data_IF_961729834308
#
_entry.id   IF_961729834308
#
_cell.length_a   1.000
_cell.length_b   1.000
_cell.length_c   1.000
_cell.angle_alpha   90.00
_cell.angle_beta   90.00
_cell.angle_gamma   90.00
#
_symmetry.space_group_name_H-M   'P 1'
#
loop_
_entity.id
_entity.type
_entity.pdbx_description
1 polymer ?
#
# COMPACT_ATOMS: atom_id res chain seq x y z
N UNK A 1 43.94 -1.53 12.96
CA UNK A 1 43.07 -2.28 13.16
C UNK A 1 41.54 -0.70 12.91
N UNK A 2 41.00 -0.79 12.06
CA UNK A 2 40.03 0.18 11.44
C UNK A 2 39.14 -0.87 11.95
N UNK A 3 38.40 0.26 13.00
CA UNK A 3 36.68 -0.21 13.59
C UNK A 3 36.02 -0.65 12.43
N UNK A 4 35.39 -1.53 12.25
CA UNK A 4 34.28 -2.11 11.41
C UNK A 4 33.11 -0.96 12.10
N UNK A 5 32.46 0.02 11.38
CA UNK A 5 31.41 0.86 11.85
C UNK A 5 30.34 -0.35 12.19
N UNK A 6 29.53 -0.27 12.96
CA UNK A 6 29.01 -1.47 13.38
C UNK A 6 27.32 -0.43 12.55
N UNK A 7 27.15 -0.91 11.81
CA UNK A 7 25.78 -0.56 10.90
C UNK A 7 24.73 -0.98 11.52
N UNK A 8 23.83 0.16 12.09
CA UNK A 8 22.74 0.29 13.11
C UNK A 8 21.52 -0.33 12.02
N UNK A 9 20.13 -0.97 12.75
CA UNK A 9 18.90 -1.24 12.17
C UNK A 9 18.52 0.15 12.18
N UNK A 10 18.37 1.11 12.50
CA UNK A 10 17.81 2.92 12.40
C UNK A 10 18.57 2.93 11.17
N UNK A 11 19.97 2.93 10.60
CA UNK A 11 20.48 3.34 9.47
C UNK A 11 20.01 2.31 8.26
N UNK A 12 20.10 1.05 8.81
CA UNK A 12 19.28 0.09 7.81
C UNK A 12 18.14 0.98 7.30
N UNK A 13 16.97 1.00 8.19
CA UNK A 13 15.43 1.29 7.85
C UNK A 13 15.26 2.84 7.26
N UNK A 14 16.35 3.86 7.88
CA UNK A 14 16.35 5.09 6.87
C UNK A 14 17.03 5.19 5.95
N UNK A 15 17.60 4.25 5.26
CA UNK A 15 17.67 3.97 3.52
C UNK A 15 17.30 3.28 3.26
N UNK A 16 16.50 1.95 3.66
CA UNK A 16 15.19 2.09 3.08
C UNK A 16 14.02 2.58 2.87
N UNK A 17 13.59 3.33 3.59
CA UNK A 17 12.41 4.18 3.20
C UNK A 17 13.04 5.43 2.60
N UNK A 18 14.37 5.94 2.32
CA UNK A 18 14.64 6.64 1.42
C UNK A 18 14.68 6.27 0.16
N UNK A 19 15.14 4.77 -0.17
CA UNK A 19 14.78 4.34 -1.53
C UNK A 19 13.11 4.07 -1.97
N UNK A 20 12.42 4.07 -0.89
CA UNK A 20 11.08 4.06 -1.23
C UNK A 20 10.58 5.39 -1.61
N UNK A 21 10.94 6.15 -0.77
CA UNK A 21 10.81 8.27 -0.73
C UNK A 21 11.09 8.13 -2.81
N UNK A 22 12.34 7.39 -2.96
CA UNK A 22 12.51 7.76 -4.24
C UNK A 22 11.75 7.02 -5.69
N UNK A 23 11.10 6.49 -5.13
CA UNK A 23 10.52 5.43 -5.81
C UNK A 23 11.17 4.01 -6.18
N UNK A 24 11.87 3.91 -5.62
CA UNK A 24 12.93 2.75 -5.86
C UNK A 24 12.51 1.52 -4.86
N UNK A 25 12.79 0.04 -5.19
CA UNK A 25 12.54 -1.18 -4.47
C UNK A 25 13.89 -1.33 -3.73
N UNK A 26 13.08 -0.99 -1.47
CA UNK A 26 14.84 -1.24 -1.27
C UNK A 26 14.99 -2.63 -0.85
N UNK A 27 16.02 -2.98 -2.03
CA UNK A 27 16.61 -4.13 -2.02
C UNK A 27 17.83 -4.09 -1.05
N UNK A 28 18.38 -5.52 -0.60
CA UNK A 28 19.10 -5.49 0.17
C UNK A 28 20.34 -4.91 -0.08
N UNK A 29 20.53 -4.92 -1.80
CA UNK A 29 21.72 -4.34 -2.32
C UNK A 29 21.78 -3.01 -2.56
N UNK A 30 20.89 -2.49 -2.29
CA UNK A 30 20.47 -1.38 -2.38
C UNK A 30 20.60 -0.72 -0.69
N UNK A 31 20.14 -0.76 -0.65
CA UNK A 31 20.19 -0.78 0.94
C UNK A 31 21.33 -0.41 1.64
N UNK A 32 22.13 -1.62 1.19
CA UNK A 32 23.60 -1.65 1.49
C UNK A 32 24.43 -0.54 0.72
N UNK A 33 23.98 -0.57 -0.57
CA UNK A 33 24.93 0.72 -0.79
C UNK A 33 24.90 2.09 -0.18
N UNK A 34 23.71 2.14 -0.07
CA UNK A 34 23.14 3.41 1.05
C UNK A 34 23.96 3.52 2.00
N UNK A 35 24.04 2.22 3.27
CA UNK A 35 24.77 2.59 4.07
C UNK A 35 26.04 2.46 4.20
N UNK A 36 27.00 2.26 3.37
CA UNK A 36 28.14 1.97 3.01
C UNK A 36 28.71 0.69 3.35
N UNK A 37 27.99 -0.54 3.55
CA UNK A 37 28.70 -1.24 4.37
C UNK A 37 27.68 -2.54 5.02
N UNK A 38 28.37 -3.42 5.84
CA UNK A 38 27.59 -4.41 6.53
C UNK A 38 26.88 -5.74 6.26
N UNK A 39 27.15 -6.65 6.88
CA UNK A 39 25.99 -7.97 6.93
C UNK A 39 25.50 -8.22 6.08
N UNK A 40 24.78 -8.89 5.08
CA UNK A 40 23.91 -8.84 4.43
C UNK A 40 22.58 -9.73 5.46
N UNK A 41 23.69 -10.96 6.34
CA UNK A 41 22.56 -11.13 7.14
C UNK A 41 21.80 -10.13 8.49
N UNK A 42 22.78 -8.95 8.33
CA UNK A 42 22.28 -8.30 9.33
C UNK A 42 21.21 -7.02 8.73
N UNK A 43 21.41 -7.29 7.55
CA UNK A 43 20.50 -5.85 6.98
C UNK A 43 18.91 -7.04 6.08
N UNK A 44 19.59 -8.05 6.34
CA UNK A 44 17.93 -9.16 6.01
C UNK A 44 17.15 -9.11 7.41
N UNK A 45 17.77 -9.19 8.52
CA UNK A 45 17.14 -9.34 9.77
C UNK A 45 16.24 -7.76 9.86
N UNK A 46 17.16 -6.42 9.80
CA UNK A 46 16.60 -5.24 10.01
C UNK A 46 15.27 -4.50 9.06
N UNK A 47 15.93 -5.78 8.15
CA UNK A 47 14.54 -5.08 6.86
C UNK A 47 13.15 -6.40 6.87
N UNK A 48 13.48 -7.20 7.41
CA UNK A 48 12.39 -8.25 8.12
C UNK A 48 11.57 -7.39 8.86
N UNK A 49 11.84 -6.95 10.38
CA UNK A 49 11.68 -6.15 11.23
C UNK A 49 11.09 -5.13 10.48
N UNK A 50 11.79 -3.98 8.93
CA UNK A 50 11.14 -2.69 8.95
C UNK A 50 10.10 -3.50 8.19
N UNK A 51 9.52 -4.62 7.91
CA UNK A 51 8.38 -4.60 6.65
C UNK A 51 7.69 -4.68 7.71
N UNK A 52 7.99 -5.70 9.12
CA UNK A 52 6.76 -5.64 9.91
C UNK A 52 6.50 -4.72 10.60
N UNK A 53 6.83 -4.06 11.17
CA UNK A 53 6.62 -2.56 11.43
C UNK A 53 5.57 -1.60 10.42
N UNK A 54 6.11 -1.72 8.91
CA UNK A 54 5.35 -0.99 8.27
C UNK A 54 3.96 -1.67 8.24
N UNK A 55 4.43 -2.81 8.19
CA UNK A 55 2.68 -3.80 7.83
C UNK A 55 1.64 -3.55 9.03
N UNK A 56 2.42 -3.14 10.10
CA UNK A 56 1.70 -3.08 11.32
C UNK A 56 0.70 -1.88 11.49
N UNK A 57 1.81 -1.21 10.46
CA UNK A 57 1.34 0.58 10.33
C UNK A 57 0.88 1.08 9.64
N UNK A 58 0.87 0.72 8.41
CA UNK A 58 0.07 0.18 7.04
C UNK A 58 -1.19 -0.94 7.05
N UNK A 59 -1.31 -1.74 8.23
CA UNK A 59 -2.67 -2.05 8.42
C UNK A 59 -3.54 -1.02 8.32
N UNK A 60 -4.38 -0.83 7.49
CA UNK A 60 -5.03 0.41 7.16
C UNK A 60 -6.25 0.20 8.46
N UNK A 61 -6.55 0.86 9.37
CA UNK A 61 -6.92 1.30 10.72
C UNK A 61 -8.31 1.43 9.24
N UNK A 62 -9.40 0.02 9.34
CA UNK A 62 -10.35 -0.11 8.01
C UNK A 62 -11.95 0.32 9.12
N UNK A 63 -11.64 1.99 8.99
CA UNK A 63 -12.45 2.58 9.56
C UNK A 63 -14.12 2.25 9.24
N UNK A 64 -14.74 1.41 9.85
CA UNK A 64 -16.20 1.25 9.41
C UNK A 64 -16.74 2.11 8.63
N UNK A 65 -17.28 1.54 7.18
CA UNK A 65 -17.84 2.36 5.92
C UNK A 65 -18.96 2.78 7.25
N UNK A 66 -19.21 4.48 7.30
CA UNK A 66 -20.23 4.76 8.00
C UNK A 66 -21.59 4.28 7.37
N UNK A 67 -22.65 3.85 8.52
CA UNK A 67 -23.50 3.01 7.68
C UNK A 67 -24.34 4.15 6.75
N UNK A 68 -24.55 5.70 6.77
CA UNK A 68 -24.73 6.32 5.78
C UNK A 68 -24.39 5.91 4.43
N UNK A 69 -23.46 5.63 4.11
CA UNK A 69 -22.53 5.26 2.61
C UNK A 69 -23.73 4.35 2.32
N UNK A 70 -23.54 2.94 3.02
CA UNK A 70 -24.83 1.94 2.87
C UNK A 70 -26.22 2.79 1.97
N UNK A 71 -26.78 3.15 2.67
CA UNK A 71 -28.15 3.93 2.11
C UNK A 71 -27.66 4.93 1.42
N UNK A 72 -26.86 5.65 1.11
CA UNK A 72 -25.99 6.23 -0.47
C UNK A 72 -26.34 5.48 -1.51
N UNK A 73 -25.15 4.25 -1.13
CA UNK A 73 -24.73 3.57 -2.04
C UNK A 73 -26.26 2.77 -2.68
N UNK A 74 -26.96 2.39 -2.05
CA UNK A 74 -28.30 1.69 -2.13
C UNK A 74 -29.53 2.59 -3.10
N UNK A 75 -29.44 4.27 -2.61
CA UNK A 75 -30.20 4.95 -3.77
C UNK A 75 -29.55 5.12 -5.34
N UNK A 76 -28.79 5.51 -5.31
CA UNK A 76 -27.77 5.78 -6.10
C UNK A 76 -27.66 4.49 -7.12
N UNK A 77 -27.39 3.32 -6.68
CA UNK A 77 -27.89 1.80 -7.18
C UNK A 77 -29.11 2.08 -8.19
N UNK A 78 -30.52 2.17 -7.23
CA UNK A 78 -31.75 2.35 -7.45
C UNK A 78 -32.17 3.66 -8.62
N UNK A 79 -31.73 4.47 -9.10
CA UNK A 79 -31.32 5.38 -9.94
C UNK A 79 -31.31 5.18 -11.16
N UNK A 80 -29.79 4.11 -11.36
CA UNK A 80 -29.08 3.33 -12.21
C UNK A 80 -29.69 2.45 -13.09
N UNK A 81 -30.41 1.84 -11.80
CA UNK A 81 -31.33 0.63 -12.31
C UNK A 81 -32.75 1.16 -13.04
N UNK A 82 -32.93 2.49 -12.42
CA UNK A 82 -34.19 3.06 -13.61
C UNK A 82 -34.22 3.54 -14.55
N UNK A 83 -32.69 4.24 -14.62
CA UNK A 83 -32.58 5.23 -15.94
C UNK A 83 -32.09 3.39 -17.28
N UNK A 84 -31.37 2.57 -16.42
CA UNK A 84 -31.59 1.07 -17.27
C UNK A 84 -32.64 0.50 -18.08
N UNK A 85 -33.53 0.37 -16.92
CA UNK A 85 -35.10 0.24 -17.40
C UNK A 85 -35.34 0.49 -18.29
N UNK A 86 -35.71 2.04 -17.77
CA UNK A 86 -36.44 2.67 -18.47
C UNK A 86 -35.93 3.00 -19.93
N UNK A 87 -34.64 3.03 -20.38
CA UNK A 87 -33.88 2.65 -21.68
C UNK A 87 -34.27 0.99 -22.41
N UNK A 88 -34.15 0.23 -21.89
CA UNK A 88 -34.66 -0.97 -22.15
C UNK A 88 -35.93 -1.10 -22.24
N UNK A 89 -37.26 -0.80 -21.76
CA UNK A 89 -38.80 -0.64 -22.15
C UNK A 89 -38.83 -0.01 -23.03
N UNK A 90 -38.21 1.80 -23.32
CA UNK A 90 -37.92 1.98 -24.88
C UNK A 90 -37.53 1.61 -26.31
N UNK A 91 -36.93 0.81 -25.73
CA UNK A 91 -36.38 -0.27 -26.81
C UNK A 91 -37.26 -0.91 -27.36
N UNK A 92 -37.64 -1.62 -25.98
CA UNK A 92 -38.51 -2.63 -26.67
C UNK A 92 -39.82 -2.33 -27.35
N UNK A 93 -40.53 -1.17 -26.78
CA UNK A 93 -41.69 -0.70 -27.35
C UNK A 93 -41.50 -0.46 -28.91
N UNK A 94 -40.39 0.15 -29.37
CA UNK A 94 -39.72 0.70 -30.48
C UNK A 94 -39.80 -0.89 -31.30
N UNK A 95 -39.35 -1.99 -30.64
CA UNK A 95 -39.01 -3.41 -31.81
C UNK A 95 -40.61 -3.71 -32.23
N UNK A 96 -42.44 -2.79 -31.66
CA UNK A 96 -43.19 -3.93 -31.83
C UNK A 96 -43.88 -3.13 -32.38
#
# INVERSE_FOLDING_TARGET
MAGVARITKEQIWAAAEKLLQEGKSPTLAAVRGVVGGGSYTTISEAMSEFRAVQEKTDAPIKEPLPPVLDEAAARMMAEVWLIATGLANERLKAER
#
